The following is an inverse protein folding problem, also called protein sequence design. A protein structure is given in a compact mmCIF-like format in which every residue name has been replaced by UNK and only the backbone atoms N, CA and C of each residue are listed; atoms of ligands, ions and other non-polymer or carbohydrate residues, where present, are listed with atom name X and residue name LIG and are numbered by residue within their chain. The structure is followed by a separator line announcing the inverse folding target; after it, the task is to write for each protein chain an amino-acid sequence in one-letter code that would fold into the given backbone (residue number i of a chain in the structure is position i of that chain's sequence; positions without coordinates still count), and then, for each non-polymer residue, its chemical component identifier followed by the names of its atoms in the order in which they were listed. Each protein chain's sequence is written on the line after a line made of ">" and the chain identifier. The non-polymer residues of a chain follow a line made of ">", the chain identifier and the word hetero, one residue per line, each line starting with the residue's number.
data_IF_165861578022
#
_entry.id   IF_165861578022
#
_cell.length_a   1.000
_cell.length_b   1.000
_cell.length_c   1.000
_cell.angle_alpha   90.00
_cell.angle_beta   90.00
_cell.angle_gamma   90.00
#
_symmetry.space_group_name_H-M   'P 1'
#
loop_
_entity.id
_entity.type
_entity.pdbx_description
1 polymer ?
#
# COMPACT_ATOMS: atom_id res chain seq x y z
N UNK A 1 -25.23 -43.95 33.36
CA UNK A 1 -24.79 -42.95 32.84
C UNK A 1 -23.13 -43.27 32.67
N UNK A 2 -22.67 -43.57 31.97
CA UNK A 2 -20.99 -43.74 31.49
C UNK A 2 -20.40 -42.61 31.62
N UNK A 3 -19.62 -42.63 33.25
CA UNK A 3 -18.42 -41.37 32.99
C UNK A 3 -17.20 -41.64 32.24
N UNK A 4 -17.35 -42.43 31.34
CA UNK A 4 -16.28 -42.10 29.97
C UNK A 4 -16.68 -41.33 28.74
N UNK A 5 -18.45 -41.67 28.45
CA UNK A 5 -18.95 -40.88 27.75
C UNK A 5 -18.30 -39.53 27.96
N UNK A 6 -19.06 -38.82 28.56
CA UNK A 6 -18.48 -37.12 29.35
C UNK A 6 -17.38 -37.08 29.60
N UNK A 7 -16.76 -37.49 29.51
CA UNK A 7 -14.70 -37.36 29.71
C UNK A 7 -14.66 -37.00 27.84
N UNK A 8 -15.10 -37.58 27.25
CA UNK A 8 -14.96 -38.15 25.47
C UNK A 8 -15.65 -37.05 25.03
N UNK A 9 -16.58 -36.71 25.31
CA UNK A 9 -17.77 -34.81 24.90
C UNK A 9 -17.04 -33.40 25.12
N UNK A 10 -16.93 -33.83 26.68
CA UNK A 10 -15.57 -32.59 26.83
C UNK A 10 -14.48 -32.36 26.17
N UNK A 11 -13.80 -33.32 25.79
CA UNK A 11 -12.48 -33.34 25.17
C UNK A 11 -13.08 -32.77 23.67
N UNK A 12 -13.89 -33.19 23.18
CA UNK A 12 -14.09 -33.14 22.02
C UNK A 12 -14.53 -30.98 22.04
N UNK A 13 -15.36 -31.13 22.65
CA UNK A 13 -15.40 -30.08 23.09
C UNK A 13 -14.76 -28.93 23.40
N UNK A 14 -13.64 -29.04 23.95
CA UNK A 14 -12.59 -28.33 24.25
C UNK A 14 -11.69 -27.96 22.67
N UNK A 15 -11.75 -29.17 21.85
CA UNK A 15 -10.44 -29.43 20.76
C UNK A 15 -11.32 -28.03 19.81
N UNK A 16 -12.54 -28.42 19.62
CA UNK A 16 -13.46 -27.60 18.74
C UNK A 16 -13.19 -25.98 19.09
N UNK A 17 -13.48 -25.78 20.06
CA UNK A 17 -12.86 -24.19 20.78
C UNK A 17 -11.52 -23.70 20.29
N UNK A 18 -10.71 -24.36 20.89
CA UNK A 18 -9.37 -23.94 20.28
C UNK A 18 -9.02 -23.89 18.22
N UNK A 19 -9.93 -24.42 17.67
CA UNK A 19 -9.78 -24.16 16.13
C UNK A 19 -10.67 -23.14 15.64
N UNK A 20 -11.32 -22.19 16.24
CA UNK A 20 -12.03 -20.94 16.54
C UNK A 20 -11.18 -19.72 16.24
N UNK A 21 -10.04 -19.74 16.82
CA UNK A 21 -9.50 -18.84 16.81
C UNK A 21 -8.18 -18.46 16.00
N UNK A 22 -8.17 -18.30 14.85
CA UNK A 22 -6.87 -18.12 13.90
C UNK A 22 -7.46 -17.67 12.86
N UNK A 23 -8.52 -16.50 12.86
CA UNK A 23 -8.70 -16.18 11.44
C UNK A 23 -8.18 -14.47 11.22
N UNK A 24 -7.63 -13.89 12.88
CA UNK A 24 -7.99 -12.42 13.60
C UNK A 24 -6.78 -11.95 13.59
N UNK A 25 -5.75 -12.75 13.26
CA UNK A 25 -4.30 -12.42 13.68
C UNK A 25 -3.55 -11.46 13.31
N UNK A 26 -4.36 -10.90 11.74
CA UNK A 26 -3.39 -9.32 11.00
C UNK A 26 -3.82 -8.46 11.53
N UNK A 27 -4.82 -8.15 12.41
CA UNK A 27 -5.09 -6.73 13.18
C UNK A 27 -4.98 -7.00 15.32
N UNK A 28 -3.37 -7.31 15.05
CA UNK A 28 -3.25 -7.52 16.69
C UNK A 28 -2.88 -6.10 16.92
N UNK A 29 -3.38 -5.32 17.68
CA UNK A 29 -2.58 -3.74 18.37
C UNK A 29 -1.35 -4.12 19.17
N UNK A 30 -0.52 -4.25 18.13
CA UNK A 30 1.00 -4.12 18.28
C UNK A 30 1.26 -2.17 18.15
N UNK A 31 2.64 -1.71 19.08
CA UNK A 31 2.84 -0.23 19.05
C UNK A 31 2.96 0.12 17.42
N UNK A 32 2.17 0.28 16.49
CA UNK A 32 2.00 1.01 15.23
C UNK A 32 2.94 2.26 15.37
N UNK A 33 3.52 2.07 14.39
CA UNK A 33 4.13 4.03 13.87
C UNK A 33 3.05 4.56 13.15
N UNK A 34 2.63 5.52 13.82
CA UNK A 34 1.44 6.40 12.91
C UNK A 34 1.98 6.24 11.67
N UNK A 35 0.83 6.32 11.00
CA UNK A 35 0.89 6.11 9.56
C UNK A 35 0.48 8.22 8.92
N UNK A 36 1.89 8.99 8.81
CA UNK A 36 1.31 10.45 8.74
C UNK A 36 0.91 10.26 7.57
N UNK A 37 1.36 9.75 6.68
CA UNK A 37 0.71 10.36 4.84
C UNK A 37 1.00 8.78 4.50
N UNK A 38 -0.44 8.07 3.78
CA UNK A 38 -0.56 7.17 2.74
C UNK A 38 -0.50 7.74 1.60
N UNK A 39 0.92 7.09 1.26
CA UNK A 39 0.43 7.32 -0.74
C UNK A 39 -0.14 6.38 -1.26
N UNK A 40 -1.12 6.85 -2.33
CA UNK A 40 -1.81 5.88 -3.14
C UNK A 40 -1.10 6.01 -4.42
N UNK A 41 -1.05 4.73 -5.35
CA UNK A 41 -1.47 5.10 -6.54
C UNK A 41 -1.55 4.20 -7.54
N UNK A 42 -0.96 4.03 -8.79
CA UNK A 42 -1.16 2.78 -9.97
C UNK A 42 0.10 2.21 -9.98
N UNK A 43 0.25 1.21 -10.88
CA UNK A 43 1.50 0.13 -11.31
C UNK A 43 2.02 1.18 -12.36
N UNK A 44 2.02 1.87 -12.79
CA UNK A 44 3.04 2.82 -13.80
C UNK A 44 4.31 3.54 -13.26
N UNK A 45 5.36 3.20 -14.33
CA UNK A 45 6.55 3.28 -14.14
C UNK A 45 7.07 5.15 -13.25
N UNK A 46 6.14 5.95 -13.78
CA UNK A 46 6.71 7.52 -13.52
C UNK A 46 5.96 7.62 -11.78
N UNK A 47 4.43 7.77 -11.70
CA UNK A 47 4.10 7.55 -10.29
C UNK A 47 4.58 6.69 -9.65
N UNK A 48 4.96 5.43 -9.41
CA UNK A 48 5.35 4.53 -8.91
C UNK A 48 6.86 4.84 -8.35
N UNK A 49 7.72 5.57 -9.20
CA UNK A 49 8.99 6.48 -9.01
C UNK A 49 8.90 7.11 -8.66
N UNK A 50 8.13 7.93 -8.22
CA UNK A 50 7.60 8.71 -7.40
C UNK A 50 7.84 8.74 -5.93
N UNK A 51 6.67 7.59 -5.75
CA UNK A 51 6.24 7.04 -4.77
C UNK A 51 6.83 6.86 -3.63
N UNK A 52 7.64 5.78 -4.44
CA UNK A 52 8.70 4.90 -4.15
C UNK A 52 10.35 6.03 -3.27
N UNK A 53 10.45 6.64 -4.21
CA UNK A 53 11.52 8.15 -4.25
C UNK A 53 11.09 8.51 -2.27
N UNK A 54 9.83 8.55 -2.40
CA UNK A 54 9.34 9.49 -1.40
C UNK A 54 9.30 8.16 -0.14
N UNK A 55 9.14 7.16 -0.58
CA UNK A 55 8.57 6.02 0.76
C UNK A 55 10.31 5.63 1.39
N UNK A 56 11.24 5.69 0.15
CA UNK A 56 12.84 5.42 0.60
C UNK A 56 13.12 6.58 2.07
N UNK A 57 12.84 7.63 2.07
CA UNK A 57 13.12 8.94 2.79
C UNK A 57 12.01 9.26 4.11
N UNK A 58 10.95 8.62 3.97
CA UNK A 58 10.02 8.89 4.77
C UNK A 58 9.39 7.67 5.35
N UNK A 59 9.89 6.65 4.96
CA UNK A 59 9.38 4.94 5.21
C UNK A 59 7.78 5.04 5.83
N UNK A 60 6.91 5.79 4.86
CA UNK A 60 5.35 5.88 4.99
C UNK A 60 5.36 4.64 3.88
N UNK A 61 4.32 3.81 4.29
CA UNK A 61 3.67 2.85 3.36
C UNK A 61 3.02 3.69 2.02
N UNK A 62 2.49 2.62 1.16
CA UNK A 62 2.25 3.12 -0.52
C UNK A 62 1.23 1.95 -0.40
N UNK A 63 0.01 2.38 -1.01
CA UNK A 63 -1.00 1.42 -1.61
C UNK A 63 -0.61 1.62 -3.19
N UNK A 64 -0.63 0.70 -4.11
CA UNK A 64 -0.95 0.40 -5.16
C UNK A 64 -1.70 -0.77 -5.68
N UNK A 65 -2.08 0.04 -6.95
CA UNK A 65 -3.09 -0.23 -7.68
C UNK A 65 -2.33 -1.29 -9.10
N UNK A 66 -3.20 -2.16 -9.13
CA UNK A 66 -2.48 -3.13 -10.61
C UNK A 66 -3.45 -3.82 -11.20
N UNK A 67 -3.65 -3.60 -12.27
CA UNK A 67 -4.73 -4.40 -13.34
C UNK A 67 -3.58 -4.48 -14.65
N UNK A 68 -3.84 -5.75 -14.89
CA UNK A 68 -2.83 -6.76 -16.44
C UNK A 68 -4.46 -6.12 -17.09
N UNK A 69 -4.14 -5.93 -18.35
CA UNK A 69 -4.94 -6.04 -19.70
C UNK A 69 -6.34 -7.87 -19.15
N UNK A 70 -6.66 -6.90 -18.80
CA UNK A 70 -8.26 -8.25 -19.31
C UNK A 70 -8.43 -9.22 -17.44
N UNK A 71 -7.79 -8.91 -16.80
CA UNK A 71 -7.48 -9.25 -15.56
C UNK A 71 -8.19 -8.34 -14.24
N UNK A 72 -8.35 -9.30 -13.03
CA UNK A 72 -8.88 -8.48 -11.71
C UNK A 72 -8.16 -7.54 -11.47
N UNK A 73 -8.61 -5.89 -11.09
CA UNK A 73 -7.68 -4.88 -10.18
C UNK A 73 -7.29 -5.91 -8.82
N UNK A 74 -5.81 -5.70 -8.73
CA UNK A 74 -4.94 -5.93 -7.34
C UNK A 74 -4.56 -4.58 -6.82
N UNK A 75 -5.07 -4.75 -5.62
CA UNK A 75 -4.26 -3.51 -4.58
C UNK A 75 -3.11 -3.98 -3.63
N UNK A 76 -2.24 -3.56 -3.71
CA UNK A 76 -0.63 -3.91 -3.20
C UNK A 76 -0.44 -2.88 -1.79
N UNK A 77 -0.21 -3.57 -0.64
CA UNK A 77 0.90 -2.51 0.22
C UNK A 77 1.68 -2.51 0.28
N UNK A 78 2.86 -1.67 -0.03
CA UNK A 78 4.38 -1.74 0.17
C UNK A 78 4.44 -0.97 1.29
N UNK A 79 5.78 -1.57 2.66
CA UNK A 79 5.58 -0.61 3.81
C UNK A 79 7.00 -1.81 3.65
N UNK A 80 8.02 -0.76 4.42
CA UNK A 80 9.76 -1.18 4.48
C UNK A 80 9.99 -2.25 3.76
N UNK A 81 10.32 -2.01 2.46
CA UNK A 81 10.80 -3.50 1.70
C UNK A 81 9.62 -4.36 1.35
N UNK A 82 8.30 -4.78 2.45
CA UNK A 82 7.81 -5.51 2.15
C UNK A 82 6.22 -5.40 1.31
N UNK A 83 6.36 -6.06 0.14
CA UNK A 83 5.05 -5.91 -0.13
C UNK A 83 3.62 -7.05 0.07
N UNK A 84 2.87 -6.63 0.40
CA UNK A 84 1.42 -7.60 0.74
C UNK A 84 0.49 -7.48 -0.50
N UNK A 85 -0.20 -8.93 -0.67
CA UNK A 85 -1.44 -8.37 -1.65
C UNK A 85 -2.75 -7.86 -0.28
N UNK A 86 -3.66 -7.08 -0.53
CA UNK A 86 -4.43 -6.80 -0.16
C UNK A 86 -5.94 -6.65 -0.70
N UNK A 87 -6.91 -8.03 -0.39
CA UNK A 87 -8.24 -7.51 -1.42
C UNK A 87 -8.65 -6.55 -1.19
N UNK A 88 -9.21 -5.83 -2.93
CA UNK A 88 -9.72 -4.66 -2.98
C UNK A 88 -11.17 -4.24 -2.95
N UNK A 89 -11.82 -5.68 -1.96
CA UNK A 89 -13.26 -5.06 -1.17
C UNK A 89 -12.77 -4.74 -0.09
N UNK A 90 -11.73 -5.09 0.74
CA UNK A 90 -11.48 -4.39 2.27
C UNK A 90 -10.29 -3.20 2.11
N UNK A 91 -10.63 -2.57 1.10
CA UNK A 91 -9.78 -1.16 0.78
C UNK A 91 -10.03 -0.22 1.90
N UNK A 92 -11.44 0.35 2.29
CA UNK A 92 -11.75 1.17 3.02
C UNK A 92 -11.32 0.60 4.64
N UNK A 93 -11.66 -0.44 4.86
CA UNK A 93 -11.36 -1.10 6.29
C UNK A 93 -10.06 -1.07 6.58
N UNK A 94 -9.03 -1.27 5.52
CA UNK A 94 -7.63 -1.64 5.57
C UNK A 94 -7.28 -0.07 5.76
N UNK A 95 -7.41 0.83 4.99
CA UNK A 95 -6.81 2.68 5.07
C UNK A 95 -7.82 3.20 6.51
N UNK A 96 -8.57 2.83 6.87
CA UNK A 96 -9.43 3.35 8.24
C UNK A 96 -8.40 2.32 9.30
N UNK A 97 -7.68 1.25 9.09
CA UNK A 97 -7.29 0.80 10.08
C UNK A 97 -5.72 1.54 10.53
N UNK A 98 -5.07 1.60 9.26
CA UNK A 98 -3.76 2.54 9.07
C UNK A 98 -3.86 3.55 9.83
N UNK A 99 -5.06 4.42 9.36
CA UNK A 99 -5.59 5.74 10.09
C UNK A 99 -4.78 7.28 10.02
N UNK A 100 -4.04 7.03 8.44
CA UNK A 100 -3.15 7.78 8.24
C UNK A 100 -3.96 9.62 8.30
N UNK A 101 -2.88 10.08 8.74
CA UNK A 101 -3.33 11.85 8.78
C UNK A 101 -3.68 12.44 7.55
N UNK A 102 -2.96 11.88 6.93
CA UNK A 102 -3.37 12.27 5.34
C UNK A 102 -3.12 11.47 4.45
N UNK A 103 -3.99 11.76 3.14
CA UNK A 103 -3.67 10.82 1.53
C UNK A 103 -3.01 11.50 0.40
N UNK A 104 -1.90 11.13 0.05
CA UNK A 104 -1.79 11.39 -0.85
C UNK A 104 -1.96 10.13 -2.29
N UNK A 105 -3.10 10.98 -3.20
CA UNK A 105 -3.16 9.98 -4.87
C UNK A 105 -2.26 10.50 -5.52
N UNK A 106 -1.00 9.46 -6.07
CA UNK A 106 -1.16 10.30 -6.90
C UNK A 106 -0.90 9.60 -8.70
N UNK A 107 -1.36 10.73 -9.56
CA UNK A 107 -2.34 9.94 -10.88
C UNK A 107 -3.53 9.86 -10.85
N UNK A 108 -4.03 10.37 -11.99
CA UNK A 108 -5.30 9.90 -12.34
C UNK A 108 -6.83 8.78 -12.12
N UNK A 109 -7.35 8.75 -12.67
CA UNK A 109 -8.33 8.15 -12.23
C UNK A 109 -8.19 6.14 -13.17
N UNK A 110 -7.47 6.40 -14.00
CA UNK A 110 -6.30 5.28 -14.50
C UNK A 110 -5.34 4.64 -13.13
N UNK A 111 -4.67 5.58 -12.86
CA UNK A 111 -3.73 5.09 -11.52
C UNK A 111 -4.07 4.24 -10.64
N UNK A 112 -5.62 5.15 -10.07
CA UNK A 112 -6.31 4.82 -9.11
C UNK A 112 -8.09 5.29 -9.16
N UNK A 113 -8.74 4.35 -9.88
CA UNK A 113 -9.96 4.14 -9.97
C UNK A 113 -11.12 5.13 -9.06
N UNK A 114 -12.04 5.48 -9.49
CA UNK A 114 -12.65 6.83 -8.98
C UNK A 114 -13.55 6.26 -7.80
N UNK A 115 -13.98 5.34 -7.60
CA UNK A 115 -14.73 4.49 -6.71
C UNK A 115 -13.76 4.80 -5.25
N UNK A 116 -12.51 4.23 -5.53
CA UNK A 116 -11.60 4.42 -4.44
C UNK A 116 -11.18 5.70 -4.01
N UNK A 117 -10.92 6.61 -4.66
CA UNK A 117 -10.53 8.37 -4.45
C UNK A 117 -12.05 8.57 -3.48
N UNK A 118 -13.50 8.43 -4.28
CA UNK A 118 -14.33 8.75 -3.03
C UNK A 118 -13.80 8.31 -1.98
N UNK A 119 -14.03 6.90 -1.74
CA UNK A 119 -13.70 6.28 -0.45
C UNK A 119 -12.91 6.91 0.22
N UNK A 120 -11.42 7.28 -0.13
CA UNK A 120 -10.62 8.02 0.50
C UNK A 120 -11.17 9.54 1.09
N UNK A 121 -11.88 9.97 0.25
CA UNK A 121 -12.51 11.50 0.69
C UNK A 121 -13.47 11.59 1.52
N UNK A 122 -14.14 10.28 1.53
CA UNK A 122 -15.31 10.34 2.86
C UNK A 122 -14.21 10.72 4.34
N UNK A 123 -13.27 9.92 4.39
CA UNK A 123 -12.82 9.85 5.74
C UNK A 123 -11.81 10.05 6.11
N UNK A 124 -11.04 10.90 5.30
CA UNK A 124 -9.73 11.38 5.32
C UNK A 124 -9.68 12.85 4.57
N UNK A 125 -8.32 13.34 4.96
CA UNK A 125 -7.87 14.55 3.74
C UNK A 125 -7.30 14.01 2.61
N UNK A 126 -7.44 13.76 1.90
CA UNK A 126 -6.72 13.51 0.81
C UNK A 126 -6.53 14.68 -0.23
N UNK A 127 -5.51 14.92 -0.79
CA UNK A 127 -4.74 15.10 -1.98
C UNK A 127 -4.60 14.79 -3.22
N UNK A 128 -4.82 15.10 -4.49
CA UNK A 128 -4.66 14.86 -5.51
C UNK A 128 -3.43 15.11 -6.14
N UNK A 129 -2.22 14.84 -6.82
CA UNK A 129 -0.84 14.89 -7.79
C UNK A 129 -1.40 14.36 -8.84
N UNK A 130 -2.04 14.89 -10.21
CA UNK A 130 -2.64 14.56 -11.69
C UNK A 130 -1.90 15.09 -12.47
N UNK A 131 -0.82 16.16 -12.14
CA UNK A 131 -0.38 16.90 -13.75
C UNK A 131 0.21 15.63 -14.65
N UNK A 132 -0.31 16.18 -16.17
CA UNK A 132 0.82 15.58 -17.07
C UNK A 132 2.45 15.79 -17.01
N UNK A 133 2.54 16.42 -16.51
CA UNK A 133 4.06 16.54 -16.15
C UNK A 133 4.69 16.08 -15.26
N UNK A 134 5.19 14.90 -15.09
CA UNK A 134 5.48 14.19 -13.97
C UNK A 134 6.64 14.88 -13.00
N UNK A 135 7.49 16.20 -13.84
CA UNK A 135 8.48 17.00 -13.32
C UNK A 135 7.62 17.80 -12.04
N UNK A 136 6.23 18.43 -12.66
CA UNK A 136 5.89 19.49 -11.74
C UNK A 136 5.20 18.37 -10.40
N UNK A 137 4.50 16.85 -10.62
CA UNK A 137 4.49 16.44 -10.12
C UNK A 137 5.34 15.96 -8.69
N UNK A 138 6.27 15.71 -8.92
CA UNK A 138 7.67 15.64 -8.23
C UNK A 138 8.15 17.41 -7.10
N UNK A 139 8.04 18.30 -7.83
CA UNK A 139 8.29 19.73 -7.50
C UNK A 139 7.16 19.65 -6.26
N UNK A 140 5.94 19.60 -6.85
CA UNK A 140 4.86 19.62 -5.96
C UNK A 140 5.02 18.96 -4.59
N UNK A 141 5.05 17.28 -5.05
CA UNK A 141 5.07 16.74 -3.91
C UNK A 141 6.22 16.92 -2.83
N UNK A 142 7.86 17.25 -3.82
CA UNK A 142 8.75 17.58 -2.32
C UNK A 142 8.48 18.76 -1.73
N UNK A 143 7.91 20.02 -2.40
CA UNK A 143 7.94 21.04 -1.26
C UNK A 143 6.45 20.76 0.02
N UNK A 144 5.43 20.08 -0.80
CA UNK A 144 4.64 19.57 0.21
C UNK A 144 5.20 18.50 1.52
N UNK A 145 6.01 18.04 1.28
CA UNK A 145 7.14 16.73 2.00
C UNK A 145 8.45 17.48 2.58
N UNK A 146 8.57 18.77 2.69
CA UNK A 146 10.29 19.04 2.44
C UNK A 146 11.05 18.33 2.42
N UNK A 147 11.02 18.17 0.89
CA UNK A 147 11.84 17.46 0.24
C UNK A 147 12.76 18.30 -0.98
N UNK A 148 13.17 18.79 -0.52
CA UNK A 148 13.59 19.74 -2.09
C UNK A 148 14.62 19.14 -2.96
N UNK A 149 14.58 18.15 -3.00
CA UNK A 149 15.86 17.31 -4.20
C UNK A 149 15.03 16.21 -4.40
N UNK A 150 13.24 16.48 -4.26
CA UNK A 150 12.90 15.47 -4.98
C UNK A 150 12.55 15.07 -6.49
N UNK A 151 12.65 16.09 -6.61
CA UNK A 151 12.38 16.64 -8.20
C UNK A 151 13.67 16.50 -9.09
N UNK A 152 14.94 17.00 -8.89
CA UNK A 152 15.78 16.17 -9.25
C UNK A 152 16.16 14.97 -9.32
N UNK A 153 16.07 14.07 -8.02
CA UNK A 153 16.03 13.09 -7.57
C UNK A 153 15.34 12.25 -8.83
N UNK A 154 13.76 12.30 -8.98
CA UNK A 154 13.10 11.99 -9.88
C UNK A 154 13.61 11.73 -11.31
N UNK A 155 14.14 13.37 -11.88
CA UNK A 155 14.36 13.08 -13.24
C UNK A 155 15.92 12.40 -12.98
N UNK A 156 16.65 12.17 -12.78
CA UNK A 156 18.02 11.18 -12.27
C UNK A 156 17.70 9.97 -12.80
N UNK A 157 16.05 9.57 -11.88
CA UNK A 157 16.42 8.07 -12.02
C UNK A 157 15.27 7.76 -13.13
N UNK A 158 14.06 8.51 -13.46
CA UNK A 158 13.66 8.65 -14.44
C UNK A 158 14.47 8.11 -15.89
N UNK A 159 15.55 9.19 -15.83
CA UNK A 159 16.28 8.99 -17.19
C UNK A 159 17.38 7.78 -17.29
N UNK A 160 17.66 6.96 -15.97
CA UNK A 160 18.34 6.01 -16.19
C UNK A 160 17.33 4.60 -16.42
N UNK A 161 16.22 4.92 -15.75
CA UNK A 161 15.32 3.51 -16.54
C UNK A 161 14.88 3.58 -17.67
N UNK A 162 14.71 4.79 -18.39
CA UNK A 162 14.71 5.14 -19.83
C UNK A 162 15.86 5.04 -20.51
N UNK A 163 16.90 5.06 -20.33
CA UNK A 163 18.16 5.11 -20.98
C UNK A 163 18.71 3.51 -20.61
N UNK A 164 18.10 2.77 -20.01
CA UNK A 164 18.38 1.44 -19.54
C UNK A 164 20.08 0.91 -18.78
N UNK A 165 20.18 2.34 -18.38
CA UNK A 165 21.76 2.64 -17.81
C UNK A 165 21.47 2.07 -16.31
N UNK A 166 20.45 1.52 -15.56
CA UNK A 166 20.62 0.90 -14.18
C UNK A 166 21.28 -1.04 -14.69
N UNK A 167 22.37 -0.90 -14.23
CA UNK A 167 23.04 -2.17 -13.91
C UNK A 167 21.71 -3.29 -14.17
N UNK A 168 22.03 -4.47 -15.30
CA UNK A 168 21.52 -5.11 -15.47
C UNK A 168 21.80 -6.38 -13.66
N UNK A 169 20.42 -6.92 -13.31
CA UNK A 169 21.20 -7.81 -11.84
C UNK A 169 21.82 -8.69 -12.66
N UNK A 170 23.27 -9.34 -12.51
CA UNK A 170 24.29 -10.03 -12.51
C UNK A 170 23.60 -11.27 -12.51
N UNK A 171 23.22 -12.12 -13.32
CA UNK A 171 22.71 -13.71 -13.50
C UNK A 171 23.96 -14.19 -13.32
N UNK A 172 24.23 -14.58 -11.65
CA UNK A 172 25.12 -15.30 -11.51
C UNK A 172 24.55 -17.02 -11.53
N UNK A 173 25.11 -17.48 -12.94
CA UNK A 173 24.54 -18.99 -12.67
C UNK A 173 25.99 -19.85 -12.26
#
# INVERSE_FOLDING_TARGET
>A
MNRSLIRIAFSLLLCALLFCGTSCALFRKGSRTPVKTLMVTGNFVQPRLLTELVQFRTKQPILVFHQDPGADLRLFYLVRGKCEEISTSKFAEFVEHLNPKSVIVLGDEVCVPAEYQELLRKNHRVMVINSENWELNAQMLGEMMDMPKLNRDFKDYRKRIIDNTLPQPVDNK
#
